data_IF_622551908909
#
_entry.id   IF_622551908909
#
_cell.length_a   1.000
_cell.length_b   1.000
_cell.length_c   1.000
_cell.angle_alpha   90.00
_cell.angle_beta   90.00
_cell.angle_gamma   90.00
#
_symmetry.space_group_name_H-M   'P 1'
#
loop_
_entity.id
_entity.type
_entity.pdbx_description
1 polymer ?
#
# COMPACT_ATOMS: atom_id res chain seq x y z
N UNK A 1 -12.33 39.58 -46.38
CA UNK A 1 -10.74 39.25 -46.21
C UNK A 1 -10.62 38.55 -44.85
N UNK A 2 -10.28 37.27 -45.41
CA UNK A 2 -10.30 35.67 -44.32
C UNK A 2 -9.88 36.55 -42.61
N UNK A 3 -10.34 36.10 -41.84
CA UNK A 3 -10.58 34.94 -40.27
C UNK A 3 -8.91 34.41 -40.56
N UNK A 4 -8.60 34.12 -39.63
CA UNK A 4 -9.02 33.48 -38.69
C UNK A 4 -8.32 33.77 -36.76
N UNK A 5 -9.07 34.07 -35.90
CA UNK A 5 -9.54 32.85 -35.10
C UNK A 5 -8.18 32.50 -34.31
N UNK A 6 -7.94 33.06 -32.75
CA UNK A 6 -7.83 32.39 -31.91
C UNK A 6 -8.90 32.26 -30.78
N UNK A 7 -9.64 31.27 -31.15
CA UNK A 7 -11.18 30.61 -29.96
C UNK A 7 -10.38 30.94 -28.79
N UNK A 8 -11.23 31.71 -28.05
CA UNK A 8 -10.80 30.69 -26.23
C UNK A 8 -11.46 29.49 -25.84
N UNK A 9 -11.51 28.29 -26.41
CA UNK A 9 -12.16 27.11 -26.82
C UNK A 9 -10.77 26.24 -27.02
N UNK A 10 -9.85 25.78 -25.84
CA UNK A 10 -9.43 24.20 -25.77
C UNK A 10 -9.17 24.30 -24.60
N UNK A 11 -9.12 24.99 -23.11
CA UNK A 11 -9.03 24.01 -22.23
C UNK A 11 -9.91 23.01 -22.26
N UNK A 12 -10.11 21.90 -22.93
CA UNK A 12 -10.78 20.56 -22.82
C UNK A 12 -10.38 20.70 -20.92
N UNK A 13 -11.87 20.40 -20.87
CA UNK A 13 -12.29 20.41 -19.55
C UNK A 13 -11.64 19.19 -18.85
N UNK A 14 -10.19 18.90 -18.24
CA UNK A 14 -9.63 17.77 -17.71
C UNK A 14 -10.60 17.26 -16.86
N UNK A 15 -10.79 16.19 -16.88
CA UNK A 15 -11.18 15.60 -16.16
C UNK A 15 -10.63 15.23 -14.69
N UNK A 16 -11.20 15.76 -13.55
CA UNK A 16 -10.12 15.37 -12.47
C UNK A 16 -10.06 13.82 -11.85
N UNK A 17 -11.10 12.99 -12.46
CA UNK A 17 -10.78 11.88 -12.02
C UNK A 17 -9.51 11.42 -13.11
N UNK A 18 -9.40 11.78 -14.53
CA UNK A 18 -8.63 11.15 -15.55
C UNK A 18 -7.46 11.39 -14.92
N UNK A 19 -6.89 13.00 -14.65
CA UNK A 19 -5.70 13.56 -14.29
C UNK A 19 -5.26 13.79 -13.03
N UNK A 20 -6.22 12.57 -12.12
CA UNK A 20 -5.24 12.25 -10.70
C UNK A 20 -3.28 11.99 -10.49
N UNK A 21 -3.25 13.01 -9.75
CA UNK A 21 -1.77 12.94 -9.58
C UNK A 21 -1.11 11.04 -8.77
N UNK A 22 -0.77 10.03 -9.74
CA UNK A 22 -0.49 9.13 -9.33
C UNK A 22 1.07 9.18 -8.73
N UNK A 23 1.30 8.05 -7.90
CA UNK A 23 2.56 7.80 -7.34
C UNK A 23 3.35 6.79 -8.87
N UNK A 24 4.25 7.36 -9.13
CA UNK A 24 4.99 6.34 -10.63
C UNK A 24 5.67 5.37 -10.15
N UNK A 25 5.67 4.35 -11.20
CA UNK A 25 6.54 3.21 -10.46
C UNK A 25 7.69 2.96 -10.48
N UNK A 26 8.61 3.94 -10.87
CA UNK A 26 10.23 4.51 -10.49
C UNK A 26 9.96 5.09 -8.83
N UNK A 27 9.03 5.51 -8.63
CA UNK A 27 8.87 6.58 -7.88
C UNK A 27 8.39 5.28 -6.02
N UNK A 28 7.67 4.72 -6.90
CA UNK A 28 6.79 3.14 -5.76
C UNK A 28 7.97 2.97 -5.79
N UNK A 29 8.76 1.84 -6.51
CA UNK A 29 9.91 0.97 -6.67
C UNK A 29 11.33 1.71 -5.81
N UNK A 30 11.44 3.28 -5.82
CA UNK A 30 12.23 3.73 -4.77
C UNK A 30 11.84 3.62 -2.88
N UNK A 31 10.70 3.93 -3.16
CA UNK A 31 10.39 3.77 -1.36
C UNK A 31 9.57 2.87 -1.23
N UNK A 32 9.38 1.31 -1.90
CA UNK A 32 9.05 0.56 -1.31
C UNK A 32 9.54 -0.99 -2.04
N UNK A 33 11.44 -0.65 -2.61
CA UNK A 33 12.18 -1.73 -3.08
C UNK A 33 12.44 -2.79 -2.61
N UNK A 34 12.43 -2.99 -1.04
CA UNK A 34 12.68 -4.13 -0.19
C UNK A 34 11.62 -4.03 1.14
N UNK A 35 12.20 -4.96 1.39
CA UNK A 35 10.95 -5.41 2.46
C UNK A 35 10.93 -4.73 3.49
N UNK A 36 12.17 -4.13 3.92
CA UNK A 36 12.31 -3.44 5.23
C UNK A 36 11.38 -1.81 5.41
N UNK A 37 11.85 -1.23 4.04
CA UNK A 37 11.11 -0.01 3.74
C UNK A 37 9.14 -0.39 3.65
N UNK A 38 9.04 -1.48 2.87
CA UNK A 38 7.71 -1.45 3.30
C UNK A 38 6.99 -1.71 4.84
N UNK A 39 7.73 -2.85 5.18
CA UNK A 39 7.45 -2.46 6.67
C UNK A 39 7.69 -1.22 7.30
N UNK A 40 8.49 -0.61 7.80
CA UNK A 40 8.50 0.52 7.56
C UNK A 40 7.35 1.45 7.49
N UNK A 41 7.22 1.67 6.43
CA UNK A 41 5.83 2.36 5.83
C UNK A 41 4.60 1.88 6.47
N UNK A 42 4.27 0.79 5.98
CA UNK A 42 3.31 -0.47 6.70
C UNK A 42 3.19 0.06 8.83
N UNK A 43 4.27 -0.07 9.16
CA UNK A 43 4.23 0.78 10.74
C UNK A 43 3.75 2.26 10.91
N UNK A 44 4.49 2.99 10.41
CA UNK A 44 4.06 4.53 9.86
C UNK A 44 2.26 4.65 9.70
N UNK A 45 2.29 4.28 8.68
CA UNK A 45 0.53 3.86 8.34
C UNK A 45 -0.27 3.49 9.59
N UNK A 46 0.32 2.44 9.73
CA UNK A 46 -1.03 1.48 10.98
C UNK A 46 -0.96 2.31 12.16
N UNK A 47 0.61 2.94 12.08
CA UNK A 47 0.49 3.64 13.95
C UNK A 47 1.42 5.10 14.01
N UNK A 48 0.62 5.56 13.01
CA UNK A 48 1.47 7.12 12.89
C UNK A 48 2.03 8.09 14.47
N UNK A 49 1.95 7.78 15.16
CA UNK A 49 2.11 8.27 16.55
C UNK A 49 3.38 7.18 17.46
N UNK A 50 3.25 5.84 17.06
CA UNK A 50 3.78 4.69 17.74
C UNK A 50 2.18 3.93 18.12
N UNK A 51 3.07 2.96 18.59
CA UNK A 51 1.75 1.77 18.64
C UNK A 51 0.96 1.59 19.57
N UNK A 52 0.00 1.06 19.36
CA UNK A 52 -1.62 1.52 19.52
C UNK A 52 -2.00 -0.24 19.46
N UNK A 53 -2.20 -0.83 21.39
CA UNK A 53 -2.79 -1.76 21.06
C UNK A 53 -4.27 -2.10 20.65
N UNK A 54 -4.55 -3.31 19.62
CA UNK A 54 -5.46 -3.41 19.02
C UNK A 54 -6.49 -4.07 19.60
N UNK A 55 -6.69 -4.51 20.64
CA UNK A 55 -7.24 -4.88 21.72
C UNK A 55 -8.03 -3.72 23.30
N UNK A 56 -6.57 -3.43 23.50
CA UNK A 56 -7.03 -2.29 24.57
C UNK A 56 -6.47 -0.83 24.50
N UNK A 57 -6.38 -0.53 23.19
CA UNK A 57 -5.84 0.63 22.99
C UNK A 57 -4.51 1.10 23.87
N UNK A 58 -3.53 0.58 24.54
CA UNK A 58 -2.77 0.99 25.89
C UNK A 58 -1.63 0.99 24.45
N UNK A 59 -0.76 1.72 25.01
CA UNK A 59 0.36 2.22 23.96
C UNK A 59 1.88 1.82 24.19
N UNK A 60 1.73 1.02 25.81
CA UNK A 60 2.85 0.66 26.46
C UNK A 60 3.37 -0.93 25.92
N UNK A 61 4.32 -1.10 25.15
CA UNK A 61 4.83 -2.54 24.57
C UNK A 61 6.06 -2.79 24.96
N UNK A 62 6.52 -4.16 24.41
CA UNK A 62 7.70 -4.79 24.24
C UNK A 62 7.57 -4.80 22.76
N UNK A 63 9.02 -4.36 21.99
CA UNK A 63 9.03 -4.93 20.43
C UNK A 63 10.09 -6.18 20.57
N UNK A 64 9.75 -7.20 19.94
CA UNK A 64 11.19 -7.87 19.56
C UNK A 64 11.02 -8.82 18.50
N UNK A 65 12.01 -9.70 17.94
CA UNK A 65 11.81 -9.94 16.45
C UNK A 65 12.43 -11.65 16.23
N UNK A 66 11.59 -12.46 16.79
CA UNK A 66 11.48 -13.87 16.84
C UNK A 66 11.66 -14.38 14.75
N UNK A 67 12.75 -14.67 14.45
CA UNK A 67 12.70 -15.29 13.44
C UNK A 67 12.73 -14.49 12.38
N UNK A 68 13.48 -13.28 12.60
CA UNK A 68 13.38 -12.13 11.78
C UNK A 68 11.67 -11.27 10.92
N UNK A 69 10.79 -11.92 11.93
CA UNK A 69 9.23 -11.14 12.29
C UNK A 69 9.02 -10.14 13.20
N UNK A 70 8.71 -9.15 12.87
CA UNK A 70 8.90 -8.13 14.25
C UNK A 70 6.87 -8.77 15.00
N UNK A 71 7.30 -8.53 15.99
CA UNK A 71 6.24 -8.11 16.90
C UNK A 71 6.12 -7.55 18.19
N UNK A 72 5.06 -6.73 18.84
CA UNK A 72 4.86 -5.93 19.99
C UNK A 72 4.02 -6.41 20.40
N UNK A 73 4.22 -6.81 21.66
CA UNK A 73 3.37 -7.25 22.99
C UNK A 73 2.85 -6.28 23.94
N UNK A 74 1.92 -5.51 24.21
CA UNK A 74 0.99 -4.79 24.86
C UNK A 74 1.24 -5.34 26.46
N UNK A 75 1.93 -4.20 27.32
CA UNK A 75 2.24 -4.88 28.49
C UNK A 75 0.88 -5.04 29.37
N UNK A 76 -0.49 -3.86 29.13
CA UNK A 76 -1.27 -3.77 30.15
C UNK A 76 -2.51 -5.04 29.49
N UNK A 77 -2.28 -5.65 28.61
CA UNK A 77 -3.07 -6.82 28.04
C UNK A 77 -2.37 -8.27 27.62
N UNK A 78 -1.22 -8.31 27.80
CA UNK A 78 -0.35 -9.13 27.74
C UNK A 78 -0.88 -9.74 25.69
N UNK A 79 -1.41 -9.25 25.00
CA UNK A 79 -1.26 -9.33 23.39
C UNK A 79 -0.53 -9.26 22.35
N UNK A 80 -0.05 -10.06 21.94
CA UNK A 80 0.76 -10.08 20.93
C UNK A 80 0.33 -9.87 19.82
N UNK A 81 0.90 -8.68 18.40
CA UNK A 81 0.36 -8.09 17.13
C UNK A 81 1.65 -8.16 16.84
N UNK A 82 1.24 -8.70 15.31
CA UNK A 82 2.20 -8.30 14.67
C UNK A 82 1.84 -7.07 13.84
N UNK A 83 2.74 -6.64 12.79
CA UNK A 83 2.56 -5.71 11.83
C UNK A 83 1.35 -5.77 11.26
N UNK A 84 1.26 -6.91 10.24
CA UNK A 84 -0.01 -7.69 9.66
C UNK A 84 -1.30 -7.83 10.25
N UNK A 85 -1.02 -8.06 11.72
CA UNK A 85 -2.42 -8.08 12.47
C UNK A 85 -3.66 -7.90 12.21
N UNK A 86 -4.73 -8.29 12.25
CA UNK A 86 -5.96 -7.32 11.84
C UNK A 86 -5.98 -5.97 10.50
N UNK A 87 -4.62 -6.62 9.22
CA UNK A 87 -5.10 -6.00 7.97
C UNK A 87 -5.71 -6.84 7.18
N UNK A 88 -5.68 -7.09 5.82
CA UNK A 88 -5.86 -7.57 4.60
C UNK A 88 -4.45 -8.54 4.50
N UNK A 89 -3.54 -8.11 5.14
CA UNK A 89 -2.46 -9.08 5.07
C UNK A 89 -2.46 -10.35 6.10
N UNK A 90 -3.19 -10.17 6.91
CA UNK A 90 -2.77 -11.10 8.13
C UNK A 90 -2.87 -12.37 7.75
N UNK A 91 -2.30 -12.99 8.60
CA UNK A 91 -1.74 -14.58 8.01
C UNK A 91 -1.42 -15.39 6.70
N UNK A 92 -1.21 -13.59 5.92
CA UNK A 92 -0.24 -14.29 4.69
C UNK A 92 1.17 -14.33 4.67
N UNK A 93 1.45 -15.66 3.77
CA UNK A 93 2.84 -15.92 3.82
C UNK A 93 3.35 -15.30 2.59
N UNK A 94 2.80 -14.08 2.24
CA UNK A 94 3.66 -13.21 0.47
C UNK A 94 4.32 -12.14 1.32
N UNK A 95 5.57 -11.62 1.03
CA UNK A 95 6.48 -10.49 0.86
C UNK A 95 5.38 -9.57 0.77
N UNK A 96 5.26 -8.41 2.11
CA UNK A 96 4.90 -7.00 2.02
C UNK A 96 5.07 -6.23 0.77
N UNK A 97 6.31 -6.31 0.53
CA UNK A 97 6.49 -5.86 -1.12
C UNK A 97 5.54 -6.24 -2.28
N UNK A 98 5.10 -7.36 -2.56
CA UNK A 98 4.30 -8.27 -3.03
C UNK A 98 2.97 -7.46 -2.89
N UNK A 99 2.21 -7.11 -1.76
CA UNK A 99 1.38 -7.06 -1.15
C UNK A 99 0.81 -5.28 -1.73
N UNK A 100 1.71 -4.46 -1.25
CA UNK A 100 2.11 -3.29 -1.89
C UNK A 100 2.24 -2.71 -3.18
N UNK A 101 2.77 -4.15 -4.21
CA UNK A 101 3.23 -3.65 -5.22
C UNK A 101 1.57 -4.22 -5.84
N UNK A 102 0.82 -4.81 -5.32
CA UNK A 102 -0.90 -5.44 -5.93
C UNK A 102 -1.62 -4.31 -5.56
N UNK A 103 -1.92 -3.59 -4.88
CA UNK A 103 -2.26 -2.15 -4.24
C UNK A 103 -2.50 -1.52 -5.06
N UNK A 104 -0.82 -1.30 -5.73
CA UNK A 104 -0.70 0.02 -6.34
C UNK A 104 -0.82 -0.16 -7.68
N UNK A 105 -0.79 -1.70 -8.55
CA UNK A 105 -1.27 -1.68 -9.75
C UNK A 105 -2.84 -1.27 -9.83
N UNK A 106 -3.25 -2.12 -8.71
CA UNK A 106 -4.71 -2.24 -8.61
C UNK A 106 -5.45 -0.37 -8.53
N UNK A 107 -4.66 0.24 -7.46
CA UNK A 107 -5.15 1.74 -7.35
C UNK A 107 -4.66 2.51 -8.31
N UNK A 108 -3.67 2.28 -9.58
CA UNK A 108 -3.45 3.08 -10.64
C UNK A 108 -4.05 2.87 -11.94
N UNK A 109 -4.73 1.68 -11.97
CA UNK A 109 -5.38 1.27 -12.97
C UNK A 109 -7.12 1.74 -13.05
N UNK A 110 -6.78 2.49 -14.33
CA UNK A 110 -8.44 3.39 -14.72
C UNK A 110 -9.17 2.18 -15.56
N UNK A 111 -9.08 1.43 -15.89
CA UNK A 111 -9.71 0.20 -16.37
C UNK A 111 -9.44 -0.89 -15.50
N UNK A 112 -10.30 -1.70 -14.93
CA UNK A 112 -10.39 -2.46 -14.04
C UNK A 112 -8.85 -4.11 -14.53
N UNK A 113 -8.54 -3.96 -13.18
CA UNK A 113 -7.19 -5.15 -13.94
C UNK A 113 -7.81 -6.20 -13.77
N UNK A 114 -7.34 -7.20 -14.45
CA UNK A 114 -7.94 -8.34 -13.98
C UNK A 114 -6.88 -9.45 -12.88
N UNK A 115 -7.50 -10.12 -12.34
CA UNK A 115 -6.24 -11.42 -11.95
C UNK A 115 -5.63 -12.07 -12.26
N UNK A 116 -6.21 -12.44 -13.78
CA UNK A 116 -4.87 -13.28 -14.94
C UNK A 116 -3.74 -12.36 -15.00
N UNK A 117 -3.89 -10.33 -15.16
CA UNK A 117 -3.08 -9.83 -15.49
C UNK A 117 -2.10 -9.42 -14.14
N UNK A 118 -3.03 -9.44 -13.40
CA UNK A 118 -1.83 -9.39 -11.58
C UNK A 118 -1.41 -10.16 -11.31
N UNK A 119 -1.95 -11.31 -11.92
CA UNK A 119 -0.85 -12.86 -11.23
C UNK A 119 0.56 -12.61 -11.76
N UNK A 120 0.38 -12.36 -13.82
CA UNK A 120 1.46 -11.94 -14.46
C UNK A 120 2.24 -10.63 -14.03
N UNK A 121 1.74 -9.57 -13.30
CA UNK A 121 2.70 -8.67 -12.89
C UNK A 121 3.50 -9.14 -11.14
N UNK A 122 2.51 -9.73 -10.39
CA UNK A 122 3.06 -10.06 -9.03
C UNK A 122 3.96 -11.65 -9.25
N UNK A 123 4.22 -12.52 -10.26
CA UNK A 123 4.23 -13.61 -10.45
C UNK A 123 3.86 -14.58 -9.35
N UNK A 124 2.84 -14.82 -8.74
CA UNK A 124 2.12 -15.19 -7.64
C UNK A 124 1.14 -16.66 -8.69
N UNK A 125 0.24 -16.98 -7.91
CA UNK A 125 -0.38 -18.23 -8.46
C UNK A 125 -1.98 -17.56 -8.80
N UNK A 126 -2.75 -17.70 -9.40
CA UNK A 126 -4.14 -17.56 -9.78
C UNK A 126 -5.22 -17.11 -8.53
N UNK A 127 -4.93 -18.16 -7.68
CA UNK A 127 -5.90 -17.68 -6.17
C UNK A 127 -5.70 -16.82 -5.40
N UNK A 128 -4.38 -16.38 -5.89
CA UNK A 128 -3.29 -15.49 -4.91
C UNK A 128 -3.74 -14.31 -5.57
N UNK A 129 -3.94 -13.93 -6.74
CA UNK A 129 -4.31 -12.56 -7.06
C UNK A 129 -5.66 -11.89 -7.21
#
# INVERSE_FOLDING_TARGET
MLEPSLHRDQIMAMNRVQFQAGLSLPAFLKRYGNEQQCEQALEISRWPQGFVCPRCAATAHSRFQPHGTTYWQCTACYRQTSLRSGTVMDNSKLPLRTWLLGMYLLGQSKTNLSALELMRHLGVSYPTA
#
